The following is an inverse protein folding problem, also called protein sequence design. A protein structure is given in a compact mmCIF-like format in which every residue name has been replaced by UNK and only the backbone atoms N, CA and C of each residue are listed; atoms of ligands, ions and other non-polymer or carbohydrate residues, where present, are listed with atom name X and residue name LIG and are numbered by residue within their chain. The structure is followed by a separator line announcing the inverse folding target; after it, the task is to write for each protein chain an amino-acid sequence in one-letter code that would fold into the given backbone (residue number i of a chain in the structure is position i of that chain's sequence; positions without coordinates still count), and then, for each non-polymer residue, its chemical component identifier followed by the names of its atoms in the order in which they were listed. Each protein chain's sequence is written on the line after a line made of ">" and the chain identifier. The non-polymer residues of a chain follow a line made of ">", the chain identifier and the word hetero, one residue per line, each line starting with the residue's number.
data_IF_986547884401
#
_entry.id   IF_986547884401
#
_cell.length_a   1.000
_cell.length_b   1.000
_cell.length_c   1.000
_cell.angle_alpha   90.00
_cell.angle_beta   90.00
_cell.angle_gamma   90.00
#
_symmetry.space_group_name_H-M   'P 1'
#
loop_
_entity.id
_entity.type
_entity.pdbx_description
1 polymer ?
#
# COMPACT_ATOMS: atom_id res chain seq x y z
N UNK A 1 -49.88 -14.32 5.81
CA UNK A 1 -49.90 -15.12 4.82
C UNK A 1 -48.90 -14.68 4.04
N UNK A 2 -47.57 -14.87 3.84
CA UNK A 2 -46.99 -14.45 2.61
C UNK A 2 -46.08 -13.44 3.24
N UNK A 3 -45.20 -14.27 4.21
CA UNK A 3 -43.59 -13.34 4.34
C UNK A 3 -42.96 -13.46 2.77
N UNK A 4 -42.50 -11.68 2.63
CA UNK A 4 -41.16 -11.24 1.37
C UNK A 4 -40.62 -11.34 2.91
N UNK A 5 -39.59 -12.07 2.72
CA UNK A 5 -37.85 -12.42 2.81
C UNK A 5 -37.40 -10.89 2.31
N UNK A 6 -37.18 -10.14 3.12
CA UNK A 6 -36.05 -9.30 2.48
C UNK A 6 -34.40 -10.20 3.10
N UNK A 7 -34.14 -10.25 2.03
CA UNK A 7 -32.92 -11.14 1.83
C UNK A 7 -31.87 -10.24 1.05
N UNK A 8 -30.98 -9.10 2.27
CA UNK A 8 -29.90 -9.11 2.56
C UNK A 8 -29.24 -8.72 1.14
N UNK A 9 -29.22 -7.47 1.12
CA UNK A 9 -28.51 -6.91 0.13
C UNK A 9 -27.05 -6.31 1.22
N UNK A 10 -26.64 -7.26 1.85
CA UNK A 10 -25.65 -6.31 2.37
C UNK A 10 -24.34 -6.53 1.58
N UNK A 11 -24.19 -4.69 0.81
CA UNK A 11 -23.58 -4.26 -0.45
C UNK A 11 -21.93 -4.53 0.31
N UNK A 12 -21.36 -5.22 0.80
CA UNK A 12 -20.26 -5.20 1.62
C UNK A 12 -19.43 -4.92 0.21
N UNK A 13 -18.51 -3.41 0.35
CA UNK A 13 -17.54 -3.03 -0.15
C UNK A 13 -16.28 -3.62 -0.60
N UNK A 14 -16.42 -4.39 -1.83
CA UNK A 14 -14.85 -5.25 -1.83
C UNK A 14 -13.62 -4.37 -2.38
N UNK A 15 -12.50 -4.54 -1.59
CA UNK A 15 -11.60 -3.27 -2.00
C UNK A 15 -10.15 -4.27 -2.45
N UNK A 16 -9.85 -4.27 -3.29
CA UNK A 16 -8.46 -4.79 -3.88
C UNK A 16 -7.78 -3.75 -3.78
N UNK A 17 -6.93 -4.10 -2.95
CA UNK A 17 -5.40 -3.23 -2.34
C UNK A 17 -4.30 -3.53 -3.19
N UNK A 18 -3.84 -3.07 -4.08
CA UNK A 18 -2.15 -2.95 -4.40
C UNK A 18 -1.28 -2.37 -3.53
N UNK A 19 -0.05 -3.27 -3.43
CA UNK A 19 0.60 -2.48 -2.37
C UNK A 19 2.13 -2.36 -3.12
N UNK A 20 2.91 -1.68 -3.50
CA UNK A 20 4.26 -1.44 -3.70
C UNK A 20 5.18 -0.53 -2.71
N UNK A 21 6.84 -1.29 -1.84
CA UNK A 21 7.86 -0.99 -1.30
C UNK A 21 8.86 -0.22 -1.51
N UNK A 22 9.01 0.95 -1.75
CA UNK A 22 10.33 1.20 -1.62
C UNK A 22 11.10 1.41 -1.09
N UNK A 23 12.71 0.93 -0.88
CA UNK A 23 13.61 1.02 0.25
C UNK A 23 14.39 2.11 -0.17
N UNK A 24 14.53 3.42 0.88
CA UNK A 24 15.57 4.64 0.90
C UNK A 24 16.44 4.18 1.17
N UNK A 25 17.04 3.82 0.46
CA UNK A 25 19.19 3.53 1.00
C UNK A 25 19.60 4.98 1.33
N UNK A 26 19.92 5.22 2.30
CA UNK A 26 20.93 6.19 2.92
C UNK A 26 22.03 6.53 2.41
N UNK A 27 22.35 6.67 0.78
CA UNK A 27 23.81 6.68 0.32
C UNK A 27 24.49 8.35 0.81
N UNK A 28 25.20 7.93 1.20
CA UNK A 28 25.94 9.35 1.55
C UNK A 28 26.10 10.85 1.85
N UNK A 29 26.19 10.57 3.28
CA UNK A 29 26.32 11.79 3.89
C UNK A 29 28.10 12.23 4.04
N UNK A 30 28.20 12.94 3.76
CA UNK A 30 29.92 13.54 3.46
C UNK A 30 30.22 13.96 4.79
N UNK A 31 31.51 13.42 5.31
CA UNK A 31 32.15 13.94 6.44
C UNK A 31 31.44 15.56 7.32
N UNK A 32 31.27 15.23 8.72
CA UNK A 32 32.55 16.26 9.49
C UNK A 32 31.79 15.73 11.00
N UNK A 33 32.78 15.25 12.14
CA UNK A 33 32.65 15.07 13.05
C UNK A 33 33.52 16.19 14.19
N UNK A 34 32.29 17.31 14.48
CA UNK A 34 32.93 17.69 15.86
C UNK A 34 31.79 18.36 16.39
N UNK A 35 31.61 17.37 17.77
CA UNK A 35 30.81 18.28 18.64
C UNK A 35 31.43 17.43 19.93
N UNK A 36 32.50 17.66 20.50
CA UNK A 36 32.89 17.10 22.20
C UNK A 36 31.52 17.49 23.04
N UNK A 37 31.10 16.39 24.07
CA UNK A 37 29.68 16.66 25.07
C UNK A 37 30.28 16.00 26.09
N UNK A 38 30.79 15.63 27.11
CA UNK A 38 30.81 15.02 28.49
C UNK A 38 29.48 14.31 28.89
N UNK A 39 29.79 13.38 29.07
CA UNK A 39 29.18 12.62 30.22
C UNK A 39 28.13 12.86 30.73
N UNK A 40 27.08 11.81 31.10
CA UNK A 40 25.66 11.26 31.72
C UNK A 40 25.46 10.57 31.72
N UNK A 41 25.41 9.33 32.92
CA UNK A 41 25.07 8.02 32.99
C UNK A 41 24.06 7.80 32.73
N UNK A 42 23.42 6.25 32.67
CA UNK A 42 22.34 5.58 33.69
C UNK A 42 21.51 5.23 32.13
N UNK A 43 21.73 3.95 31.44
CA UNK A 43 20.40 2.90 31.31
C UNK A 43 19.35 3.44 30.26
N UNK A 44 19.29 3.26 28.93
CA UNK A 44 18.63 2.57 28.21
C UNK A 44 19.15 2.00 27.11
N UNK A 45 19.27 0.04 27.27
CA UNK A 45 19.39 -0.46 25.71
C UNK A 45 18.71 0.08 24.91
N UNK A 46 17.97 0.91 24.21
CA UNK A 46 17.33 1.16 23.00
C UNK A 46 17.86 1.17 22.12
N UNK A 47 17.50 -0.30 21.42
CA UNK A 47 18.16 -0.76 20.79
C UNK A 47 18.12 0.17 19.03
N UNK A 48 19.28 -0.03 18.24
CA UNK A 48 19.10 0.99 17.73
C UNK A 48 18.64 0.60 16.26
N UNK A 49 17.07 1.40 16.49
CA UNK A 49 16.18 1.63 15.79
C UNK A 49 17.08 2.62 14.63
N UNK A 50 17.42 1.73 13.57
CA UNK A 50 17.78 2.60 12.16
C UNK A 50 16.60 2.47 11.57
N UNK A 51 16.31 3.94 11.61
CA UNK A 51 15.32 4.88 10.84
C UNK A 51 14.45 4.57 9.51
N UNK A 52 14.39 3.03 9.62
CA UNK A 52 14.39 2.67 8.12
C UNK A 52 13.01 3.62 7.72
N UNK A 53 13.14 4.78 6.61
CA UNK A 53 11.66 5.31 6.53
C UNK A 53 12.00 4.69 4.73
N UNK A 54 10.52 4.22 4.42
CA UNK A 54 10.30 3.74 3.14
C UNK A 54 9.12 4.92 2.56
N UNK A 55 9.09 4.78 0.88
CA UNK A 55 8.00 5.18 0.13
C UNK A 55 7.25 3.65 -0.58
N UNK A 56 5.86 3.88 0.14
CA UNK A 56 4.82 2.81 -0.39
C UNK A 56 4.16 3.45 -0.93
N UNK A 57 3.99 2.65 -2.04
CA UNK A 57 2.78 3.13 -3.41
C UNK A 57 1.19 2.05 -2.91
N UNK A 58 0.26 2.75 -2.78
CA UNK A 58 -0.92 2.01 -2.89
C UNK A 58 -1.86 2.49 -3.87
N UNK A 59 -2.54 1.51 -4.31
CA UNK A 59 -3.56 1.63 -5.06
C UNK A 59 -4.52 1.01 -4.23
N UNK A 60 -5.90 1.48 -4.55
CA UNK A 60 -7.39 0.60 -4.23
C UNK A 60 -8.42 0.82 -5.21
N UNK A 61 -8.90 -0.12 -5.34
CA UNK A 61 -10.51 -0.13 -6.12
C UNK A 61 -11.67 -1.11 -5.15
N UNK A 62 -12.68 0.51 -5.09
CA UNK A 62 -13.98 -0.41 -4.36
C UNK A 62 -14.71 -1.23 -5.87
N UNK A 63 -14.44 -2.34 -6.10
CA UNK A 63 -15.04 -3.00 -7.09
C UNK A 63 -16.57 -2.66 -7.15
N UNK A 64 -17.71 -2.25 -6.07
CA UNK A 64 -18.82 -2.17 -6.30
C UNK A 64 -19.20 -0.89 -7.01
N UNK A 65 -18.42 0.03 -6.42
CA UNK A 65 -18.89 1.71 -7.41
C UNK A 65 -17.85 1.79 -8.54
N UNK A 66 -16.66 0.96 -8.49
CA UNK A 66 -15.65 1.29 -9.55
C UNK A 66 -15.06 2.60 -9.02
N UNK A 67 -14.50 3.19 -7.83
CA UNK A 67 -13.73 4.40 -8.05
C UNK A 67 -12.55 3.79 -7.40
N UNK A 68 -11.52 3.99 -7.77
CA UNK A 68 -9.92 3.87 -7.75
C UNK A 68 -9.20 4.91 -7.34
N UNK A 69 -8.85 4.56 -6.06
CA UNK A 69 -7.68 5.65 -5.42
C UNK A 69 -6.63 5.18 -5.09
N UNK A 70 -5.61 6.39 -5.73
CA UNK A 70 -4.09 5.95 -5.83
C UNK A 70 -3.37 7.08 -4.85
N UNK A 71 -2.52 6.33 -4.11
CA UNK A 71 -1.62 7.70 -3.31
C UNK A 71 -0.20 6.91 -3.19
N UNK A 72 0.94 7.09 -2.33
CA UNK A 72 1.64 6.85 -1.72
C UNK A 72 2.30 7.74 -0.93
N UNK A 73 2.77 7.18 0.08
CA UNK A 73 3.62 7.81 1.45
C UNK A 73 4.68 7.23 1.84
N UNK A 74 5.27 7.92 2.83
CA UNK A 74 6.40 7.75 3.52
C UNK A 74 6.24 6.91 5.23
N UNK A 75 6.79 5.97 5.37
CA UNK A 75 5.86 4.74 6.15
C UNK A 75 7.40 4.43 7.04
N UNK A 76 7.58 4.63 8.53
CA UNK A 76 8.40 4.25 9.32
C UNK A 76 8.31 3.06 9.40
N UNK A 77 9.79 2.13 9.82
CA UNK A 77 10.14 0.58 10.43
C UNK A 77 8.85 -0.12 10.64
N UNK A 78 7.84 0.35 11.39
CA UNK A 78 6.97 -0.52 11.88
C UNK A 78 5.87 -0.24 11.10
N UNK A 79 5.56 0.23 9.96
CA UNK A 79 4.60 0.15 8.81
C UNK A 79 3.73 0.75 9.49
N UNK A 80 3.24 1.53 10.52
CA UNK A 80 2.21 2.28 11.08
C UNK A 80 1.04 2.44 10.21
N UNK A 81 1.29 3.66 8.98
CA UNK A 81 0.43 4.02 8.10
C UNK A 81 -0.08 3.11 7.33
N UNK A 82 0.71 2.32 6.99
CA UNK A 82 -0.17 0.76 5.94
C UNK A 82 -0.74 0.41 6.86
N UNK A 83 -0.40 -0.36 8.18
CA UNK A 83 -1.13 -1.32 8.92
C UNK A 83 -2.67 -0.60 9.17
N UNK A 84 -2.20 0.80 9.51
CA UNK A 84 -3.77 1.52 9.38
C UNK A 84 -4.48 1.91 8.48
N UNK A 85 -3.96 2.06 7.16
CA UNK A 85 -4.63 1.69 6.14
C UNK A 85 -5.05 0.32 5.72
N UNK A 86 -4.46 -0.61 6.03
CA UNK A 86 -5.24 -1.79 5.51
C UNK A 86 -6.39 -2.46 6.47
N UNK A 87 -5.98 -1.95 8.22
CA UNK A 87 -7.40 -2.28 9.46
C UNK A 87 -8.06 -1.01 8.73
N UNK A 88 -8.38 -0.09 8.27
CA UNK A 88 -9.31 0.64 7.96
C UNK A 88 -10.24 0.58 6.52
N UNK A 89 -9.83 -0.39 5.35
CA UNK A 89 -9.62 -0.66 4.35
C UNK A 89 -10.81 -1.90 4.24
N UNK A 90 -10.05 -3.05 5.26
CA UNK A 90 -10.18 -4.16 5.06
C UNK A 90 -10.23 -5.31 4.11
N UNK A 91 -9.18 -4.69 2.76
CA UNK A 91 -9.16 -5.47 1.88
C UNK A 91 -9.56 -7.25 1.69
N UNK A 92 -10.45 -7.63 0.83
CA UNK A 92 -10.68 -8.95 0.77
C UNK A 92 -9.82 -9.34 -0.32
N UNK A 93 -8.53 -8.74 -1.52
CA UNK A 93 -7.33 -9.15 -1.94
C UNK A 93 -6.46 -7.79 -2.35
N UNK A 94 -4.96 -8.35 -1.53
CA UNK A 94 -4.20 -8.21 -1.43
C UNK A 94 -2.98 -8.83 -2.57
N UNK A 95 -3.23 -7.38 -3.32
CA UNK A 95 -1.75 -7.73 -4.63
C UNK A 95 -0.90 -6.55 -4.43
N UNK A 96 0.48 -7.44 -4.32
CA UNK A 96 1.97 -7.35 -4.20
C UNK A 96 2.81 -7.18 -5.09
N UNK A 97 3.41 -5.81 -5.33
CA UNK A 97 4.23 -5.80 -5.89
C UNK A 97 5.46 -6.01 -6.26
N UNK A 98 6.50 -5.79 -6.75
CA UNK A 98 7.74 -6.52 -7.74
C UNK A 98 8.84 -6.66 -6.36
N UNK A 99 9.02 -7.85 -6.31
CA UNK A 99 9.99 -8.68 -5.41
C UNK A 99 9.39 -8.93 -4.14
N UNK A 100 10.63 -9.63 -3.50
CA UNK A 100 9.49 -10.34 -2.02
C UNK A 100 9.58 -9.18 -1.49
N UNK A 101 8.54 -8.78 -0.63
CA UNK A 101 8.17 -8.01 0.06
C UNK A 101 9.20 -7.81 1.03
N UNK A 102 9.61 -6.39 1.46
CA UNK A 102 10.13 -6.82 3.19
C UNK A 102 9.58 -7.49 4.62
N UNK A 103 10.66 -8.30 5.50
CA UNK A 103 10.32 -9.03 6.11
C UNK A 103 9.26 -8.01 7.72
N UNK A 104 9.29 -6.74 7.16
CA UNK A 104 8.56 -6.06 7.86
C UNK A 104 7.01 -5.43 7.67
N UNK A 105 7.35 -5.69 5.74
CA UNK A 105 5.99 -5.16 4.90
C UNK A 105 4.79 -6.89 5.30
N UNK A 106 5.65 -7.80 5.12
CA UNK A 106 5.02 -8.93 5.81
C UNK A 106 4.26 -9.28 6.56
N UNK A 107 5.17 -9.19 7.89
CA UNK A 107 4.40 -9.13 8.65
C UNK A 107 3.19 -8.11 9.14
N UNK A 108 3.36 -6.99 8.75
CA UNK A 108 2.26 -6.32 8.36
C UNK A 108 1.06 -6.62 8.26
N UNK A 109 1.02 -7.75 7.05
CA UNK A 109 0.27 -8.05 6.13
C UNK A 109 -0.65 -8.93 6.97
N UNK A 110 0.44 -10.13 7.47
CA UNK A 110 -0.02 -10.96 8.65
C UNK A 110 -0.51 -10.64 9.98
N UNK A 111 -0.30 -9.25 10.60
CA UNK A 111 -1.03 -8.93 11.84
C UNK A 111 -2.29 -8.05 11.75
N UNK A 112 -2.66 -7.85 9.97
CA UNK A 112 -3.57 -6.84 9.99
C UNK A 112 -5.05 -7.47 9.08
N UNK A 113 -4.16 -8.34 8.29
CA UNK A 113 -5.29 -9.06 7.37
C UNK A 113 -6.05 -10.26 7.67
N UNK A 114 -7.17 -10.94 7.95
CA UNK A 114 -7.40 -12.21 7.99
C UNK A 114 -6.66 -13.24 6.80
N UNK A 115 -7.00 -14.33 8.01
CA UNK A 115 -6.47 -15.41 7.30
C UNK A 115 -6.80 -15.51 5.77
N UNK A 116 -8.12 -15.45 5.41
CA UNK A 116 -9.39 -15.56 4.32
C UNK A 116 -9.24 -14.51 2.87
N UNK A 117 -8.13 -13.67 3.16
CA UNK A 117 -7.35 -12.73 1.97
C UNK A 117 -6.76 -13.03 1.49
N UNK A 118 -7.13 -13.22 0.03
CA UNK A 118 -6.64 -13.80 -1.43
C UNK A 118 -5.02 -12.64 -1.27
N UNK A 119 -4.20 -13.47 -1.73
CA UNK A 119 -2.98 -12.66 -2.02
C UNK A 119 -2.38 -13.46 -3.20
N UNK A 120 -1.93 -11.83 -4.17
CA UNK A 120 -1.70 -12.74 -5.58
C UNK A 120 -0.02 -11.26 -5.35
N UNK A 121 0.29 -12.48 -5.88
CA UNK A 121 1.99 -11.60 -6.07
C UNK A 121 2.23 -11.51 -7.63
N UNK A 122 2.32 -10.46 -8.06
CA UNK A 122 2.51 -10.27 -9.28
C UNK A 122 4.39 -9.85 -9.73
N UNK A 123 4.53 -11.44 -11.03
CA UNK A 123 5.50 -11.57 -11.16
C UNK A 123 6.04 -10.48 -11.56
N UNK A 124 7.53 -9.87 -11.42
CA UNK A 124 8.27 -8.59 -12.02
C UNK A 124 7.79 -8.01 -13.51
N UNK A 125 8.13 -9.27 -14.78
CA UNK A 125 7.72 -9.31 -15.76
C UNK A 125 5.97 -8.70 -15.93
N UNK A 126 5.16 -9.15 -15.17
CA UNK A 126 3.93 -8.39 -15.30
C UNK A 126 3.51 -6.75 -15.16
N UNK A 127 4.58 -6.66 -13.81
CA UNK A 127 4.09 -5.47 -13.48
C UNK A 127 4.66 -4.18 -14.48
N UNK A 128 3.92 -3.20 -14.74
CA UNK A 128 3.87 -2.06 -15.62
C UNK A 128 4.76 -1.04 -14.59
N UNK A 129 6.25 -0.77 -15.53
CA UNK A 129 6.99 0.88 -14.61
C UNK A 129 5.92 2.09 -14.94
N UNK A 130 6.08 3.09 -14.55
CA UNK A 130 5.46 4.00 -14.32
C UNK A 130 5.19 4.86 -15.63
N UNK A 131 6.00 4.95 -16.25
CA UNK A 131 5.94 5.37 -18.38
C UNK A 131 5.19 4.43 -18.79
N UNK A 132 5.50 3.13 -18.70
CA UNK A 132 4.28 1.90 -19.91
C UNK A 132 3.15 2.46 -19.09
N UNK A 133 2.74 2.37 -17.72
CA UNK A 133 1.19 2.41 -17.24
C UNK A 133 0.76 3.93 -17.51
N UNK A 134 1.41 4.83 -17.55
CA UNK A 134 0.81 6.17 -18.21
C UNK A 134 0.95 5.71 -19.77
N UNK A 135 2.02 5.44 -20.99
CA UNK A 135 1.71 5.08 -22.22
C UNK A 135 0.32 4.83 -22.08
N UNK A 136 0.23 2.97 -21.45
CA UNK A 136 -1.05 2.22 -21.56
C UNK A 136 -2.55 2.81 -21.36
N UNK A 137 -2.37 4.01 -20.59
CA UNK A 137 -3.30 4.55 -20.16
C UNK A 137 -3.95 5.26 -20.81
N UNK A 138 -3.22 6.01 -21.96
CA UNK A 138 -3.39 7.04 -22.32
C UNK A 138 -3.81 6.67 -24.09
N UNK A 139 -2.61 5.31 -24.28
CA UNK A 139 -3.19 4.85 -25.32
C UNK A 139 -4.45 3.75 -25.53
N UNK A 140 -4.77 3.55 -24.78
CA UNK A 140 -6.23 2.73 -24.61
C UNK A 140 -7.35 3.05 -24.49
N UNK A 141 -7.32 4.38 -24.10
CA UNK A 141 -8.59 5.74 -24.26
C UNK A 141 -9.37 5.10 -23.06
N UNK A 142 -9.29 4.72 -22.01
CA UNK A 142 -9.82 4.57 -21.00
C UNK A 142 -10.44 5.56 -20.15
N UNK A 143 -9.85 6.68 -20.62
CA UNK A 143 -10.40 7.98 -19.84
C UNK A 143 -10.92 8.77 -21.04
N UNK A 144 -11.46 8.30 -22.41
CA UNK A 144 -12.12 9.15 -23.43
C UNK A 144 -13.62 9.82 -22.80
N UNK A 145 -14.23 10.57 -22.19
CA UNK A 145 -15.65 10.58 -21.99
C UNK A 145 -16.40 10.89 -23.46
N UNK A 146 -17.41 9.96 -23.60
CA UNK A 146 -17.97 9.87 -24.53
C UNK A 146 -19.54 10.57 -23.73
N UNK A 147 -19.34 11.63 -23.92
CA UNK A 147 -20.95 12.39 -23.85
C UNK A 147 -21.51 12.73 -24.86
N UNK A 148 -22.14 11.52 -25.25
CA UNK A 148 -23.09 11.67 -26.35
C UNK A 148 -24.43 11.68 -25.62
N UNK A 149 -24.79 12.71 -24.87
CA UNK A 149 -25.98 13.19 -24.69
C UNK A 149 -26.69 14.13 -26.02
N UNK A 150 -27.90 12.73 -26.39
CA UNK A 150 -28.40 12.75 -27.34
C UNK A 150 -29.49 14.37 -27.45
N UNK A 151 -29.46 15.00 -28.42
CA UNK A 151 -30.19 16.42 -28.60
C UNK A 151 -31.43 15.96 -29.23
#
# INVERSE_FOLDING_TARGET
>A
MGDLDSKDIDGESKYIVAVDEIQLTAGSADTAPTSTGTAGAVGDVISQQSDETVLVGVCYLEATNGEMCIGHFFDNAQRTVLRTLLTQIAPVELVVGRGRPSRNLELSFQSCLPSDVSRTEIPSYEQLPCDATLELLSTNNYFTSTTKDTV
#
